data_IF_533329780792
#
_entry.id   IF_533329780792
#
_cell.length_a   1.000
_cell.length_b   1.000
_cell.length_c   1.000
_cell.angle_alpha   90.00
_cell.angle_beta   90.00
_cell.angle_gamma   90.00
#
_symmetry.space_group_name_H-M   'P 1'
#
loop_
_entity.id
_entity.type
_entity.pdbx_description
1 polymer ?
#
# COMPACT_ATOMS: atom_id res chain seq x y z
N UNK A 1 -24.82 -7.04 5.31
CA UNK A 1 -23.69 -7.38 5.78
C UNK A 1 -22.27 -7.10 5.23
N UNK A 2 -21.77 -6.38 5.80
CA UNK A 2 -20.68 -6.33 4.74
C UNK A 2 -19.39 -7.49 5.46
N UNK A 3 -18.60 -8.21 4.63
CA UNK A 3 -18.01 -9.42 5.51
C UNK A 3 -17.10 -8.74 5.93
N UNK A 4 -15.97 -8.79 6.65
CA UNK A 4 -14.71 -8.68 6.98
C UNK A 4 -13.91 -8.82 5.56
N UNK A 5 -13.67 -7.47 4.64
CA UNK A 5 -12.76 -7.50 4.48
C UNK A 5 -11.02 -8.04 5.00
N UNK A 6 -10.90 -9.31 4.94
CA UNK A 6 -9.61 -9.88 4.84
C UNK A 6 -8.75 -9.32 3.84
N UNK A 7 -8.18 -8.23 4.47
CA UNK A 7 -6.55 -7.42 4.22
C UNK A 7 -6.03 -8.71 4.36
N UNK A 8 -6.17 -9.89 3.75
CA UNK A 8 -4.91 -10.91 4.11
C UNK A 8 -4.62 -11.62 2.80
N UNK A 9 -3.46 -11.39 2.26
CA UNK A 9 -2.90 -13.01 1.35
C UNK A 9 -2.71 -12.14 -0.12
N UNK A 10 -1.57 -12.18 -0.73
CA UNK A 10 -1.20 -11.39 -1.71
C UNK A 10 -1.23 -10.52 -2.52
N UNK A 11 -0.61 -9.59 -2.24
CA UNK A 11 -0.57 -7.97 -3.17
C UNK A 11 0.90 -8.58 -4.05
N UNK A 12 0.47 -9.83 -4.71
CA UNK A 12 1.58 -9.68 -5.88
C UNK A 12 2.31 -8.29 -6.18
N UNK A 13 3.55 -8.72 -5.82
CA UNK A 13 4.55 -7.45 -5.91
C UNK A 13 4.37 -6.64 -7.29
N UNK A 14 3.62 -5.70 -7.95
CA UNK A 14 3.82 -4.61 -8.92
C UNK A 14 4.87 -4.04 -7.50
N UNK A 15 6.01 -4.35 -7.71
CA UNK A 15 7.19 -3.55 -8.36
C UNK A 15 6.71 -2.57 -9.30
N UNK A 16 6.09 -1.31 -8.91
CA UNK A 16 5.63 -0.78 -9.55
C UNK A 16 7.02 0.46 -9.68
N UNK A 17 7.67 0.01 -10.89
CA UNK A 17 8.53 1.25 -11.03
C UNK A 17 8.03 2.52 -11.78
N UNK A 18 7.22 2.72 -10.59
CA UNK A 18 7.41 4.22 -10.66
C UNK A 18 8.27 4.83 -9.80
N UNK A 19 9.47 4.92 -10.75
CA UNK A 19 9.94 6.23 -10.32
C UNK A 19 9.62 7.44 -9.79
N UNK A 20 9.78 7.72 -8.70
CA UNK A 20 8.86 9.03 -7.98
C UNK A 20 8.83 10.36 -8.99
N UNK A 21 7.92 11.25 -9.17
CA UNK A 21 8.07 11.94 -10.04
C UNK A 21 8.79 12.92 -9.03
N UNK A 22 10.46 13.00 -9.02
CA UNK A 22 11.78 13.33 -8.37
C UNK A 22 11.41 14.80 -8.02
N UNK A 23 10.87 15.86 -7.18
CA UNK A 23 11.29 17.01 -6.66
C UNK A 23 12.25 16.75 -5.26
N UNK A 24 13.14 15.86 -5.11
CA UNK A 24 13.98 15.47 -4.04
C UNK A 24 13.34 14.33 -3.25
N UNK A 25 13.52 14.53 -1.58
CA UNK A 25 13.01 13.64 -0.40
C UNK A 25 11.48 13.36 -0.84
N UNK A 26 11.33 14.32 -1.21
CA UNK A 26 9.38 14.44 -1.59
C UNK A 26 9.04 13.81 -2.65
N UNK A 27 7.87 13.21 -2.39
CA UNK A 27 7.23 12.16 -4.11
C UNK A 27 5.98 12.07 -3.91
N UNK A 28 5.19 12.12 -4.94
CA UNK A 28 3.65 11.37 -5.08
C UNK A 28 4.10 10.13 -5.79
N UNK A 29 3.20 9.18 -5.14
CA UNK A 29 2.71 7.78 -5.68
C UNK A 29 1.32 7.49 -5.88
N UNK A 30 0.74 7.45 -6.67
CA UNK A 30 -0.28 7.08 -6.85
C UNK A 30 -0.22 5.56 -7.18
N UNK A 31 -0.82 4.47 -6.56
CA UNK A 31 -0.89 3.45 -6.36
C UNK A 31 -2.32 1.92 -6.34
N UNK A 32 -2.27 1.30 -7.20
CA UNK A 32 -3.38 0.75 -7.34
C UNK A 32 -3.34 -1.00 -6.92
N UNK A 33 -3.86 -1.15 -5.98
CA UNK A 33 -3.61 -2.47 -5.17
C UNK A 33 -5.13 -3.45 -5.52
N UNK A 34 -4.64 -4.38 -6.35
CA UNK A 34 -6.06 -5.23 -6.69
C UNK A 34 -6.16 -6.65 -6.17
N UNK A 35 -6.95 -7.13 -5.50
CA UNK A 35 -6.72 -8.57 -5.11
C UNK A 35 -8.08 -9.43 -5.85
N UNK A 36 -7.71 -11.00 -5.89
CA UNK A 36 -8.27 -12.11 -7.02
C UNK A 36 -7.89 -13.53 -6.55
N UNK A 37 -8.61 -13.92 -6.16
CA UNK A 37 -8.92 -15.27 -6.02
C UNK A 37 -9.40 -16.44 -6.66
N UNK A 38 -8.38 -16.82 -7.71
CA UNK A 38 -8.32 -17.44 -8.89
C UNK A 38 -9.03 -16.53 -10.15
N UNK A 39 -10.30 -16.88 -10.44
CA UNK A 39 -10.67 -15.40 -11.02
C UNK A 39 -11.87 -14.43 -10.89
N UNK A 40 -12.18 -14.66 -9.47
CA UNK A 40 -12.54 -13.62 -9.28
C UNK A 40 -12.03 -12.63 -8.39
N UNK A 41 -12.74 -11.40 -8.25
CA UNK A 41 -11.92 -10.08 -7.98
C UNK A 41 -13.05 -9.99 -6.47
N UNK A 42 -12.11 -9.44 -5.72
CA UNK A 42 -12.28 -9.60 -4.15
C UNK A 42 -11.89 -8.08 -3.78
N UNK A 43 -11.75 -7.56 -4.56
CA UNK A 43 -11.04 -6.27 -3.75
C UNK A 43 -10.21 -5.34 -4.14
N UNK A 44 -10.25 -3.93 -4.24
CA UNK A 44 -9.14 -3.05 -4.72
C UNK A 44 -9.09 -1.86 -3.77
N UNK A 45 -7.86 -1.56 -3.76
CA UNK A 45 -7.66 0.22 -3.42
C UNK A 45 -6.71 0.82 -4.38
N UNK A 46 -7.11 2.36 -4.76
CA UNK A 46 -6.36 3.16 -5.33
C UNK A 46 -6.12 4.36 -3.96
N UNK A 47 -5.01 4.10 -4.38
CA UNK A 47 -4.11 5.32 -3.18
C UNK A 47 -3.52 6.50 -3.74
N UNK A 48 -3.66 7.65 -3.60
CA UNK A 48 -2.98 9.02 -4.24
C UNK A 48 -2.13 9.51 -2.91
N UNK A 49 -1.17 8.92 -2.69
CA UNK A 49 -0.18 9.12 -1.66
C UNK A 49 0.78 10.61 -1.91
N UNK A 50 1.35 11.53 -0.98
CA UNK A 50 2.58 11.92 -1.27
C UNK A 50 3.47 11.59 -0.03
N UNK A 51 4.67 11.53 -0.11
CA UNK A 51 5.24 10.68 0.44
C UNK A 51 6.70 11.55 0.52
N UNK A 52 7.51 11.15 1.67
CA UNK A 52 9.01 11.71 1.92
C UNK A 52 9.66 10.79 2.16
N UNK A 53 11.03 10.55 1.43
CA UNK A 53 11.82 9.22 1.97
C UNK A 53 13.13 9.81 2.22
N UNK A 54 13.62 9.54 3.27
CA UNK A 54 15.03 9.45 3.92
C UNK A 54 15.89 8.64 4.17
N UNK A 55 17.12 8.35 2.67
CA UNK A 55 18.03 7.02 3.08
C UNK A 55 16.75 6.15 2.58
N UNK A 56 16.83 5.13 4.37
CA UNK A 56 16.16 4.05 4.48
C UNK A 56 14.91 3.66 4.76
N UNK A 57 14.32 4.85 5.33
CA UNK A 57 12.65 5.00 5.62
C UNK A 57 12.04 5.88 4.44
N UNK A 58 11.41 5.83 4.48
CA UNK A 58 9.47 6.46 4.23
C UNK A 58 8.97 6.23 4.80
N UNK A 59 7.50 7.55 4.29
CA UNK A 59 6.69 7.55 4.85
C UNK A 59 5.66 8.00 4.00
N UNK A 60 4.32 7.42 3.58
CA UNK A 60 3.66 8.08 3.06
C UNK A 60 2.03 8.15 3.22
N UNK A 61 1.48 9.07 2.93
CA UNK A 61 -0.14 8.93 3.17
C UNK A 61 -0.88 9.85 2.04
N UNK A 62 -2.16 9.77 2.00
CA UNK A 62 -3.06 10.42 1.37
C UNK A 62 -4.36 10.02 0.77
N UNK A 63 -5.50 10.53 0.83
CA UNK A 63 -6.93 9.96 0.15
C UNK A 63 -6.84 8.71 -0.49
N UNK A 64 -7.58 7.60 -0.01
CA UNK A 64 -7.54 6.40 -1.01
C UNK A 64 -8.85 6.06 -1.52
N UNK A 65 -9.25 5.47 -2.53
CA UNK A 65 -10.87 4.85 -2.86
C UNK A 65 -10.79 3.64 -2.64
N UNK A 66 -11.55 2.71 -1.88
CA UNK A 66 -11.56 1.53 -1.44
C UNK A 66 -12.39 0.75 -2.41
N UNK A 67 -12.60 -0.11 -3.71
CA UNK A 67 -13.56 -0.66 -4.16
C UNK A 67 -14.06 -1.89 -3.88
N UNK A 68 -15.03 -2.42 -3.60
CA UNK A 68 -15.42 -4.36 -3.02
C UNK A 68 -15.90 -4.83 -4.16
N UNK A 69 -16.00 -4.59 -5.61
CA UNK A 69 -16.77 -4.94 -6.18
C UNK A 69 -18.32 -4.69 -6.89
N UNK A 70 -18.58 -4.05 -5.78
CA UNK A 70 -19.55 -3.32 -5.88
C UNK A 70 -20.22 -2.16 -5.90
N UNK A 71 -19.45 -1.44 -4.53
CA UNK A 71 -19.34 0.22 -4.09
C UNK A 71 -17.86 0.31 -4.29
N UNK A 72 -18.03 1.79 -4.03
CA UNK A 72 -16.47 2.37 -3.99
C UNK A 72 -16.50 3.74 -2.91
N UNK A 73 -15.74 3.52 -1.92
CA UNK A 73 -15.20 4.34 -0.92
C UNK A 73 -14.50 5.29 -0.48
N UNK A 74 -14.50 6.64 -0.64
CA UNK A 74 -13.08 7.34 -0.11
C UNK A 74 -12.82 6.94 1.07
N UNK A 75 -11.19 7.38 1.89
CA UNK A 75 -11.04 7.13 2.98
C UNK A 75 -9.80 7.85 2.90
N UNK A 76 -8.62 7.37 4.09
CA UNK A 76 -7.59 7.84 3.92
C UNK A 76 -6.41 6.83 4.10
N UNK A 77 -5.47 6.59 3.58
CA UNK A 77 -4.63 5.95 4.00
C UNK A 77 -3.22 6.29 3.84
N UNK A 78 -2.26 5.95 4.99
CA UNK A 78 -1.13 5.72 4.93
C UNK A 78 0.00 4.51 5.05
N UNK A 79 0.99 4.41 4.72
CA UNK A 79 2.57 3.75 4.97
C UNK A 79 3.39 3.96 5.15
N UNK A 80 4.19 3.72 6.45
CA UNK A 80 5.55 3.71 6.30
C UNK A 80 6.49 2.65 6.84
N UNK A 81 7.89 2.56 5.76
CA UNK A 81 8.63 1.47 5.78
C UNK A 81 10.03 1.75 5.86
N UNK A 82 11.10 0.40 6.48
CA UNK A 82 12.61 0.86 6.42
C UNK A 82 13.23 -0.13 5.95
N UNK A 83 14.11 0.02 4.88
CA UNK A 83 15.11 -0.89 4.46
C UNK A 83 16.29 -1.16 4.63
N UNK A 84 16.70 -2.39 5.19
CA UNK A 84 18.10 -2.58 5.47
C UNK A 84 18.81 -3.63 4.31
N UNK A 85 20.24 -3.60 3.83
CA UNK A 85 21.63 -4.01 3.00
C UNK A 85 21.77 -5.36 4.24
N UNK A 86 21.29 -6.35 3.76
CA UNK A 86 22.10 -7.47 4.34
C UNK A 86 23.35 -8.24 3.72
N UNK A 87 23.19 -7.72 2.08
CA UNK A 87 24.12 -8.19 1.34
C UNK A 87 24.44 -7.16 0.24
N UNK A 88 25.36 -7.13 -0.64
CA UNK A 88 25.38 -6.77 -1.88
C UNK A 88 24.74 -6.95 -2.82
N UNK A 89 23.80 -8.24 -2.53
CA UNK A 89 22.62 -8.82 -3.14
C UNK A 89 21.45 -8.82 -2.94
N UNK A 90 20.91 -8.57 -1.47
CA UNK A 90 19.54 -9.14 -0.85
C UNK A 90 19.96 -7.51 0.23
N UNK A 91 18.20 -7.11 0.48
CA UNK A 91 18.05 -5.90 0.99
C UNK A 91 16.88 -6.85 1.58
N UNK A 92 16.50 -6.82 3.15
CA UNK A 92 15.44 -6.74 3.58
C UNK A 92 14.21 -5.27 3.95
N UNK A 93 13.05 -5.71 3.49
CA UNK A 93 12.68 -4.49 3.87
C UNK A 93 11.48 -5.06 5.01
N UNK A 94 10.53 -3.91 5.95
CA UNK A 94 9.24 -3.89 6.43
C UNK A 94 8.46 -2.63 6.06
N UNK A 95 7.28 -2.86 6.18
CA UNK A 95 6.32 -1.85 5.94
C UNK A 95 5.27 -2.16 7.04
N UNK A 96 4.45 -0.87 7.51
CA UNK A 96 3.36 -1.07 8.18
C UNK A 96 2.41 -0.25 7.37
N UNK A 97 0.89 -0.33 7.61
CA UNK A 97 0.22 0.09 6.70
C UNK A 97 -1.45 0.35 7.69
N UNK A 98 -1.58 1.65 7.60
CA UNK A 98 -2.73 1.98 7.92
C UNK A 98 -4.03 2.61 6.67
N UNK A 99 -5.46 2.29 7.01
CA UNK A 99 -6.28 2.45 6.08
C UNK A 99 -7.52 3.07 6.87
N UNK A 100 -8.30 3.72 6.70
CA UNK A 100 -9.97 3.64 7.11
C UNK A 100 -10.92 4.83 6.38
N UNK A 101 -12.04 4.12 6.10
CA UNK A 101 -12.96 4.67 5.58
C UNK A 101 -14.58 4.64 5.97
N UNK A 102 -15.16 5.42 5.81
CA UNK A 102 -16.46 6.01 6.72
C UNK A 102 -17.07 4.83 7.43
N UNK A 103 -17.58 3.67 6.77
CA UNK A 103 -18.51 3.17 6.95
C UNK A 103 -17.50 1.48 7.34
N UNK A 104 -16.28 1.25 7.47
CA UNK A 104 -15.55 0.40 7.50
C UNK A 104 -14.72 0.80 8.77
N UNK A 105 -14.19 -0.49 9.77
CA UNK A 105 -13.14 -0.31 11.12
C UNK A 105 -11.72 -0.02 10.04
N UNK A 106 -10.88 0.31 11.35
CA UNK A 106 -9.38 0.62 10.73
C UNK A 106 -9.07 -0.70 10.02
N UNK A 107 -8.18 -0.77 8.64
CA UNK A 107 -6.97 -1.75 8.49
C UNK A 107 -5.94 -1.30 9.09
N UNK A 108 -4.78 -2.35 9.44
CA UNK A 108 -3.75 -2.40 9.72
C UNK A 108 -2.76 -3.08 8.68
N UNK A 109 -1.83 -2.86 7.83
CA UNK A 109 -1.25 -3.69 7.44
C UNK A 109 0.10 -4.06 7.84
N UNK A 110 0.58 -4.98 7.57
CA UNK A 110 2.15 -5.57 7.68
C UNK A 110 2.90 -6.40 6.68
N UNK A 111 4.00 -5.61 6.26
CA UNK A 111 4.44 -6.59 4.62
C UNK A 111 5.86 -6.41 5.21
N UNK A 112 6.66 -8.19 5.26
CA UNK A 112 8.15 -8.20 5.61
C UNK A 112 8.55 -8.82 3.61
N UNK A 113 9.55 -8.29 3.33
CA UNK A 113 10.12 -8.61 2.36
C UNK A 113 11.45 -8.95 1.78
N UNK A 114 12.11 -9.09 1.01
CA UNK A 114 13.40 -8.80 0.28
C UNK A 114 13.86 -8.06 -1.28
N UNK A 115 14.56 -7.67 -1.66
CA UNK A 115 14.93 -7.06 -2.55
C UNK A 115 16.11 -7.51 -3.06
#
# INVERSE_FOLDING_TARGET
MIKSLIVSGAVATTAALASPVFAGEVYVNPEYNAGFTGAEFVGSSLELHAGFQDGPFYIQAGPALSNDGSDSEWGFSGKTGVSASVSDSLSLYTEVGYSKFEDVDAGYGLKLGGK
#
